data_IF_788471454413
#
_entry.id   IF_788471454413
#
_cell.length_a   1.000
_cell.length_b   1.000
_cell.length_c   1.000
_cell.angle_alpha   90.00
_cell.angle_beta   90.00
_cell.angle_gamma   90.00
#
_symmetry.space_group_name_H-M   'P 1'
#
loop_
_entity.id
_entity.type
_entity.pdbx_description
1 polymer ?
#
# COMPACT_ATOMS: atom_id res chain seq x y z
N UNK A 1 -35.23 -50.15 21.51
CA UNK A 1 -35.26 -48.59 20.39
C UNK A 1 -33.73 -48.42 20.17
N UNK A 2 -33.68 -48.52 19.38
CA UNK A 2 -31.89 -48.11 18.78
C UNK A 2 -32.37 -46.32 18.60
N UNK A 3 -32.28 -45.80 19.32
CA UNK A 3 -32.60 -44.48 18.77
C UNK A 3 -31.14 -44.18 17.80
N UNK A 4 -31.26 -44.17 16.80
CA UNK A 4 -30.80 -42.68 15.84
C UNK A 4 -29.71 -41.99 16.05
N UNK A 5 -28.62 -42.64 16.53
CA UNK A 5 -27.08 -41.66 16.68
C UNK A 5 -26.84 -41.15 15.26
N UNK A 6 -27.82 -41.71 14.03
CA UNK A 6 -27.44 -41.50 13.16
C UNK A 6 -28.12 -39.77 11.98
N UNK A 7 -29.00 -39.99 12.89
CA UNK A 7 -29.56 -38.57 12.69
C UNK A 7 -28.92 -37.09 13.11
N UNK A 8 -28.17 -37.35 14.16
CA UNK A 8 -26.98 -36.42 14.88
C UNK A 8 -25.90 -36.44 13.96
N UNK A 9 -25.80 -37.24 12.92
CA UNK A 9 -24.32 -37.28 12.59
C UNK A 9 -24.30 -37.08 11.17
N UNK A 10 -25.60 -36.95 10.68
CA UNK A 10 -26.66 -35.84 9.63
C UNK A 10 -26.28 -34.74 9.24
N UNK A 11 -27.31 -34.00 10.66
CA UNK A 11 -26.88 -32.60 10.93
C UNK A 11 -25.37 -32.12 11.06
N UNK A 12 -24.52 -33.31 11.11
CA UNK A 12 -23.27 -32.32 11.50
C UNK A 12 -22.25 -32.22 10.20
N UNK A 13 -22.66 -32.80 9.07
CA UNK A 13 -21.63 -32.56 7.97
C UNK A 13 -22.52 -31.10 7.39
N UNK A 14 -22.13 -30.20 8.10
CA UNK A 14 -22.01 -28.86 7.30
C UNK A 14 -20.48 -28.94 6.73
N UNK A 15 -20.56 -29.13 5.10
CA UNK A 15 -19.98 -29.21 4.52
C UNK A 15 -18.88 -28.05 4.49
N UNK A 16 -17.88 -27.36 4.85
CA UNK A 16 -17.05 -26.21 4.99
C UNK A 16 -16.98 -25.92 3.57
N UNK A 17 -17.87 -24.96 2.68
CA UNK A 17 -17.63 -24.69 1.60
C UNK A 17 -16.77 -23.59 1.15
N UNK A 18 -15.29 -23.51 1.30
CA UNK A 18 -14.41 -23.27 1.02
C UNK A 18 -14.61 -22.10 -0.66
N UNK A 19 -15.20 -21.09 -0.20
CA UNK A 19 -15.06 -20.58 -1.74
C UNK A 19 -14.30 -18.93 -1.59
N UNK A 20 -13.71 -19.00 -2.85
CA UNK A 20 -12.85 -17.90 -2.91
C UNK A 20 -12.97 -17.26 -4.37
N UNK A 21 -12.98 -16.02 -3.97
CA UNK A 21 -13.55 -15.22 -5.59
C UNK A 21 -12.76 -13.73 -5.63
N UNK A 22 -12.32 -13.24 -6.64
CA UNK A 22 -11.36 -12.74 -6.63
C UNK A 22 -11.70 -11.76 -7.84
N UNK A 23 -12.45 -10.81 -8.21
CA UNK A 23 -12.27 -9.38 -9.18
C UNK A 23 -11.10 -8.47 -9.28
N UNK A 24 -10.41 -8.64 -10.50
CA UNK A 24 -9.76 -7.74 -10.59
C UNK A 24 -9.80 -6.88 -11.62
N UNK A 25 -10.11 -5.67 -12.10
CA UNK A 25 -10.15 -4.86 -13.27
C UNK A 25 -9.14 -3.68 -13.25
N UNK A 26 -8.38 -4.09 -14.50
CA UNK A 26 -7.35 -2.59 -15.23
C UNK A 26 -7.56 -2.06 -16.08
N UNK A 27 -7.36 -0.69 -16.20
CA UNK A 27 -7.39 0.50 -17.24
C UNK A 27 -5.84 1.19 -16.98
N UNK A 28 -5.52 1.34 -17.98
CA UNK A 28 -3.86 1.85 -17.92
C UNK A 28 -4.25 2.33 -19.70
N UNK A 29 -3.31 3.73 -19.25
CA UNK A 29 -3.21 4.70 -20.46
C UNK A 29 -1.76 5.02 -20.53
N UNK A 30 -1.18 5.43 -21.42
CA UNK A 30 0.24 5.67 -21.84
C UNK A 30 0.04 6.72 -23.22
N UNK A 31 0.98 7.47 -23.18
CA UNK A 31 1.40 8.64 -24.17
C UNK A 31 2.63 8.98 -23.81
N UNK A 32 3.66 9.34 -24.63
CA UNK A 32 4.82 9.70 -24.67
C UNK A 32 4.73 10.31 -26.04
N UNK A 33 6.08 11.14 -26.38
CA UNK A 33 6.11 12.16 -27.35
C UNK A 33 7.06 12.84 -27.19
N UNK A 34 7.76 13.14 -28.42
CA UNK A 34 9.39 13.85 -28.27
C UNK A 34 9.18 14.79 -29.02
N UNK A 35 9.40 16.59 -28.73
CA UNK A 35 9.25 17.35 -29.65
C UNK A 35 10.36 18.26 -29.77
N UNK A 36 11.07 17.76 -30.79
CA UNK A 36 12.86 18.47 -30.55
C UNK A 36 13.64 18.08 -29.69
N UNK A 37 13.73 19.17 -28.75
CA UNK A 37 14.89 19.08 -27.68
C UNK A 37 13.63 18.68 -26.15
N UNK A 38 12.64 18.61 -26.15
CA UNK A 38 10.84 18.15 -25.29
C UNK A 38 10.96 16.66 -25.39
N UNK A 39 10.94 15.81 -24.44
CA UNK A 39 10.15 14.67 -24.52
C UNK A 39 9.34 14.82 -23.50
N UNK A 40 7.90 14.58 -23.66
CA UNK A 40 6.78 14.36 -22.77
C UNK A 40 6.69 12.86 -22.64
N UNK A 41 6.60 12.53 -21.49
CA UNK A 41 5.63 10.98 -20.96
C UNK A 41 4.21 10.97 -19.98
N UNK A 42 3.33 10.60 -20.64
CA UNK A 42 2.01 10.77 -19.01
C UNK A 42 1.43 9.18 -19.10
N UNK A 43 1.06 9.01 -17.98
CA UNK A 43 0.80 7.61 -17.68
C UNK A 43 -0.69 7.81 -16.74
N UNK A 44 -1.68 6.70 -16.98
CA UNK A 44 -2.46 7.03 -16.05
C UNK A 44 -3.07 5.34 -16.32
N UNK A 45 -3.28 5.19 -14.76
CA UNK A 45 -3.71 3.72 -14.45
C UNK A 45 -4.72 3.79 -13.39
N UNK A 46 -5.55 3.08 -13.60
CA UNK A 46 -6.98 3.02 -12.31
C UNK A 46 -6.94 1.53 -12.61
N UNK A 47 -7.02 1.06 -10.88
CA UNK A 47 -7.40 -0.49 -10.99
C UNK A 47 -8.41 -0.66 -9.75
N UNK A 48 -9.42 -1.19 -9.66
CA UNK A 48 -9.89 -2.19 -8.25
C UNK A 48 -10.18 -3.91 -7.92
N UNK A 49 -9.78 -4.17 -6.98
CA UNK A 49 -9.94 -5.49 -6.56
C UNK A 49 -10.99 -5.86 -5.33
N UNK A 50 -11.81 -7.05 -5.69
CA UNK A 50 -12.39 -7.23 -4.76
C UNK A 50 -12.35 -8.47 -4.66
N UNK A 51 -11.47 -9.07 -3.64
CA UNK A 51 -11.49 -10.04 -2.94
C UNK A 51 -12.46 -10.97 -1.83
N UNK A 52 -13.03 -11.94 -1.82
CA UNK A 52 -13.64 -12.46 -1.03
C UNK A 52 -13.52 -13.92 -1.00
N UNK A 53 -13.49 -14.28 0.45
CA UNK A 53 -13.09 -14.99 1.01
C UNK A 53 -13.69 -16.15 1.94
N UNK A 54 -14.43 -17.03 2.04
CA UNK A 54 -15.33 -17.70 3.05
C UNK A 54 -14.72 -18.33 4.03
N UNK A 55 -13.40 -18.83 3.38
CA UNK A 55 -12.55 -20.50 4.18
C UNK A 55 -12.12 -19.56 5.80
N UNK A 56 -12.51 -18.31 5.43
CA UNK A 56 -12.33 -17.72 7.13
C UNK A 56 -13.56 -17.17 8.10
N UNK A 57 -14.03 -17.64 7.76
CA UNK A 57 -15.48 -17.42 8.28
C UNK A 57 -15.83 -18.00 9.87
N UNK A 58 -15.12 -19.38 9.90
CA UNK A 58 -15.67 -20.33 11.38
C UNK A 58 -14.79 -19.92 11.83
N UNK A 59 -13.31 -18.95 12.21
CA UNK A 59 -12.89 -18.81 13.47
C UNK A 59 -12.39 -17.04 13.70
N UNK A 60 -12.77 -16.29 12.89
CA UNK A 60 -12.81 -15.22 13.11
C UNK A 60 -13.99 -14.03 13.76
N UNK A 61 -14.91 -14.48 13.99
CA UNK A 61 -16.54 -13.76 14.11
C UNK A 61 -17.35 -13.26 13.31
N UNK A 62 -17.15 -13.71 11.91
CA UNK A 62 -17.79 -13.06 10.54
C UNK A 62 -16.66 -11.70 9.72
N UNK A 63 -15.87 -11.30 10.65
CA UNK A 63 -15.35 -10.86 9.62
C UNK A 63 -14.35 -10.84 8.69
N UNK A 64 -13.91 -12.04 8.36
CA UNK A 64 -13.63 -12.55 7.41
C UNK A 64 -14.02 -12.62 6.26
N UNK A 65 -15.69 -12.94 6.40
CA UNK A 65 -16.22 -12.54 5.26
C UNK A 65 -17.28 -11.53 4.91
N UNK A 66 -16.64 -10.04 5.67
CA UNK A 66 -16.27 -8.85 4.50
C UNK A 66 -15.46 -8.94 3.92
N UNK A 67 -15.73 -8.55 2.18
CA UNK A 67 -15.02 -8.63 0.74
C UNK A 67 -13.83 -7.82 1.07
N UNK A 68 -12.93 -7.87 1.04
CA UNK A 68 -11.46 -6.72 0.73
C UNK A 68 -11.53 -5.73 -0.65
N UNK A 69 -11.67 -4.80 -0.45
CA UNK A 69 -11.88 -4.22 -1.67
C UNK A 69 -10.86 -3.12 -1.82
N UNK A 70 -10.44 -2.52 -2.54
CA UNK A 70 -9.36 -1.95 -3.12
C UNK A 70 -9.46 -1.42 -4.13
N UNK A 71 -9.42 -0.21 -4.37
CA UNK A 71 -8.99 0.82 -5.58
C UNK A 71 -7.67 1.91 -5.73
N UNK A 72 -7.23 1.97 -6.83
CA UNK A 72 -6.49 2.98 -6.78
C UNK A 72 -6.65 3.89 -8.43
N UNK A 73 -6.03 4.70 -8.27
CA UNK A 73 -5.65 6.09 -9.69
C UNK A 73 -4.99 6.54 -9.26
N UNK A 74 -4.08 6.26 -10.52
CA UNK A 74 -2.81 6.68 -10.11
C UNK A 74 -2.43 7.38 -11.44
N UNK A 75 -1.48 8.11 -11.72
CA UNK A 75 -0.97 9.37 -12.85
C UNK A 75 0.19 9.43 -12.55
N UNK A 76 1.54 9.62 -13.52
CA UNK A 76 2.53 9.82 -13.78
C UNK A 76 3.02 10.87 -15.08
N UNK A 77 3.56 12.07 -15.10
CA UNK A 77 3.76 12.86 -16.02
C UNK A 77 5.33 13.27 -15.94
N UNK A 78 5.97 12.89 -17.35
CA UNK A 78 7.45 12.76 -17.26
C UNK A 78 7.91 14.04 -18.04
N UNK A 79 9.04 14.86 -18.01
CA UNK A 79 9.30 15.56 -18.55
C UNK A 79 10.66 15.50 -18.60
N UNK A 80 11.35 15.63 -20.00
CA UNK A 80 12.73 15.82 -20.04
C UNK A 80 13.09 16.71 -21.26
N UNK A 81 14.16 17.43 -21.00
CA UNK A 81 14.91 18.18 -21.58
C UNK A 81 16.37 18.21 -22.38
N UNK A 82 16.03 18.31 -23.55
CA UNK A 82 17.92 18.70 -24.18
C UNK A 82 18.97 17.13 -23.38
N UNK A 83 17.90 15.91 -23.27
CA UNK A 83 18.77 15.03 -21.90
C UNK A 83 19.32 15.56 -20.65
N UNK A 84 19.46 16.65 -20.54
CA UNK A 84 20.00 17.22 -19.52
C UNK A 84 19.07 17.71 -17.83
N UNK A 85 17.93 17.84 -18.63
CA UNK A 85 17.14 18.20 -16.77
C UNK A 85 15.87 16.97 -17.06
N UNK A 86 15.44 16.37 -16.23
CA UNK A 86 14.75 15.48 -15.73
C UNK A 86 13.34 16.19 -14.78
N UNK A 87 12.44 15.90 -14.66
CA UNK A 87 11.29 15.76 -14.24
C UNK A 87 10.18 14.57 -14.02
N UNK A 88 10.10 14.11 -12.89
CA UNK A 88 8.79 13.31 -13.07
C UNK A 88 8.11 13.93 -12.12
N UNK A 89 6.95 13.48 -11.77
CA UNK A 89 5.81 13.98 -11.07
C UNK A 89 5.02 12.76 -11.00
N UNK A 90 4.38 12.05 -9.93
CA UNK A 90 3.82 10.67 -9.57
C UNK A 90 2.65 11.39 -8.95
N UNK A 91 1.64 10.54 -8.86
CA UNK A 91 0.41 10.39 -7.99
C UNK A 91 -0.09 9.50 -7.77
N UNK A 92 -1.01 9.11 -6.37
CA UNK A 92 -1.95 8.01 -6.21
C UNK A 92 -2.87 8.14 -5.54
N UNK A 93 -3.79 7.83 -5.64
CA UNK A 93 -5.17 8.15 -5.29
C UNK A 93 -5.94 6.68 -4.86
N UNK A 94 -5.52 6.21 -3.81
CA UNK A 94 -5.59 4.72 -2.83
C UNK A 94 -6.89 4.64 -1.92
N UNK A 95 -8.03 3.92 -2.28
CA UNK A 95 -9.28 3.89 -1.68
C UNK A 95 -8.83 1.96 -0.83
N UNK A 96 -9.31 1.86 0.71
CA UNK A 96 -9.04 0.96 0.75
C UNK A 96 -9.87 0.61 1.99
N UNK A 97 -10.72 -0.82 2.53
CA UNK A 97 -12.13 -1.03 2.54
C UNK A 97 -11.71 -0.97 4.03
N UNK A 98 -9.86 -1.06 4.27
CA UNK A 98 -9.42 -1.74 5.90
C UNK A 98 -10.38 -0.30 6.98
N UNK A 99 -10.22 0.81 5.87
CA UNK A 99 -10.95 1.83 6.90
C UNK A 99 -12.34 2.55 7.21
N UNK A 100 -12.52 3.25 7.75
CA UNK A 100 -14.00 3.51 7.87
C UNK A 100 -14.43 4.34 7.11
N UNK A 101 -15.77 4.73 6.59
CA UNK A 101 -16.22 5.49 5.89
C UNK A 101 -15.93 7.12 5.99
N UNK A 102 -15.43 7.13 4.90
CA UNK A 102 -14.52 9.02 5.19
C UNK A 102 -12.93 9.12 5.15
N UNK A 103 -12.40 8.24 5.84
CA UNK A 103 -11.26 7.90 5.89
C UNK A 103 -10.71 6.70 4.86
N UNK A 104 -11.07 5.90 3.85
CA UNK A 104 -10.45 5.09 2.88
C UNK A 104 -9.86 5.86 2.06
N UNK A 105 -10.04 6.94 1.91
CA UNK A 105 -8.87 7.47 0.84
C UNK A 105 -7.78 7.59 0.63
N UNK A 106 -6.42 7.79 0.59
CA UNK A 106 -5.10 8.32 0.59
C UNK A 106 -4.75 9.15 -0.68
N UNK A 107 -4.26 10.46 -0.47
CA UNK A 107 -3.51 10.91 -1.28
C UNK A 107 -1.54 10.89 -1.66
N UNK A 108 -0.99 10.19 -2.36
CA UNK A 108 -0.02 9.73 -2.08
C UNK A 108 0.86 10.54 -3.08
N UNK A 109 1.27 11.81 -3.42
CA UNK A 109 1.86 12.77 -4.38
C UNK A 109 3.88 12.64 -4.16
N UNK A 110 4.54 12.22 -5.01
CA UNK A 110 5.78 12.30 -5.62
C UNK A 110 6.25 13.11 -6.65
N UNK A 111 7.25 13.58 -6.40
CA UNK A 111 8.40 14.20 -7.57
C UNK A 111 9.78 13.89 -7.69
N UNK A 112 9.96 13.55 -8.28
CA UNK A 112 11.95 13.37 -9.08
C UNK A 112 12.40 14.18 -9.86
N UNK A 113 13.44 15.16 -9.77
CA UNK A 113 13.95 15.63 -10.51
C UNK A 113 15.50 15.54 -10.93
N UNK A 114 16.25 15.20 -11.80
CA UNK A 114 17.37 14.76 -12.66
C UNK A 114 18.06 15.99 -13.04
N UNK A 115 19.14 15.75 -13.19
CA UNK A 115 20.32 16.92 -13.87
C UNK A 115 21.65 16.37 -14.23
N UNK A 116 21.71 16.47 -15.80
CA UNK A 116 22.76 15.56 -16.56
C UNK A 116 24.24 16.77 -16.66
N UNK A 117 24.75 17.24 -15.95
CA UNK A 117 26.19 18.49 -16.44
C UNK A 117 26.39 17.98 -17.40
N UNK A 118 27.12 16.54 -17.46
CA UNK A 118 27.87 15.95 -18.94
C UNK A 118 27.27 16.32 -19.98
N UNK A 119 25.81 16.50 -20.44
CA UNK A 119 24.99 16.98 -21.43
C UNK A 119 25.61 18.03 -22.28
N UNK A 120 26.40 19.06 -21.20
CA UNK A 120 26.45 20.37 -21.93
C UNK A 120 28.41 19.91 -22.79
N UNK A 121 28.23 20.12 -23.51
CA UNK A 121 30.11 20.36 -24.48
C UNK A 121 31.13 20.72 -23.51
N UNK A 122 30.81 22.14 -22.84
CA UNK A 122 31.86 22.90 -21.99
C UNK A 122 32.41 21.60 -21.11
N UNK A 123 31.62 21.04 -20.75
CA UNK A 123 31.67 20.37 -18.90
C UNK A 123 32.51 19.27 -19.67
N UNK A 124 32.15 18.40 -20.42
CA UNK A 124 33.19 17.54 -21.22
C UNK A 124 34.72 18.16 -21.63
N UNK A 125 34.98 19.13 -22.39
CA UNK A 125 36.31 19.81 -22.19
C UNK A 125 36.89 20.32 -21.56
N UNK A 126 35.94 20.57 -20.07
CA UNK A 126 36.52 20.89 -18.99
C UNK A 126 37.32 20.15 -18.11
N UNK A 127 36.64 18.77 -18.25
CA UNK A 127 36.33 17.49 -16.93
C UNK A 127 36.41 16.70 -18.28
N UNK A 128 38.07 15.97 -18.99
CA UNK A 128 37.68 15.08 -20.25
C UNK A 128 37.70 14.07 -19.09
N UNK A 129 38.03 13.61 -18.05
CA UNK A 129 38.10 12.11 -17.24
C UNK A 129 37.15 11.78 -16.56
N UNK A 130 35.88 12.77 -16.70
CA UNK A 130 34.86 12.48 -16.23
C UNK A 130 33.62 11.97 -17.24
N UNK A 131 33.23 10.70 -17.26
CA UNK A 131 32.72 10.58 -18.70
C UNK A 131 30.83 10.61 -18.54
N UNK A 132 30.73 10.54 -17.06
CA UNK A 132 29.11 11.10 -16.82
C UNK A 132 28.70 11.53 -15.27
N UNK A 133 28.13 12.85 -15.29
CA UNK A 133 27.42 13.04 -14.38
C UNK A 133 25.56 13.14 -14.02
N UNK A 134 25.13 12.61 -12.85
CA UNK A 134 23.83 12.85 -12.97
C UNK A 134 23.44 13.57 -11.46
N UNK A 135 23.00 14.50 -10.86
CA UNK A 135 22.65 14.96 -9.72
C UNK A 135 20.79 14.54 -9.90
N UNK A 136 20.72 13.54 -8.75
CA UNK A 136 19.21 13.33 -8.47
C UNK A 136 18.11 13.57 -7.25
N UNK A 137 17.40 13.99 -7.19
CA UNK A 137 16.73 14.16 -6.22
C UNK A 137 14.90 13.57 -6.07
N UNK A 138 14.70 13.17 -5.20
CA UNK A 138 13.25 13.00 -4.86
C UNK A 138 11.99 13.03 -3.66
N UNK A 139 11.68 13.13 -3.44
CA UNK A 139 10.25 13.55 -2.27
C UNK A 139 8.65 12.47 -2.84
N UNK A 140 8.69 11.93 -1.86
CA UNK A 140 7.03 11.51 -1.96
C UNK A 140 6.79 10.40 -1.12
N UNK A 141 5.36 10.64 -0.91
CA UNK A 141 4.59 9.88 0.14
C UNK A 141 3.84 8.87 -0.10
N UNK A 142 4.30 7.71 0.45
CA UNK A 142 3.32 6.03 0.50
C UNK A 142 2.71 5.74 1.63
N UNK A 143 1.58 5.63 0.95
CA UNK A 143 0.62 5.05 2.06
C UNK A 143 0.66 3.65 2.09
N UNK A 144 0.53 3.26 3.38
CA UNK A 144 0.48 2.11 3.77
C UNK A 144 -1.20 1.19 4.31
N UNK A 145 -2.00 0.62 4.22
CA UNK A 145 -2.80 0.35 4.61
C UNK A 145 -3.09 -1.39 5.38
N UNK A 146 -1.94 -1.76 5.46
CA UNK A 146 -1.83 -2.81 6.51
C UNK A 146 -1.28 -2.25 7.83
N UNK A 147 -2.07 -1.90 8.25
CA UNK A 147 -1.48 -1.15 9.65
C UNK A 147 -1.86 -2.12 10.85
N UNK A 148 -2.59 -3.12 11.49
CA UNK A 148 -2.35 -4.55 12.01
C UNK A 148 -2.62 -5.28 11.46
N UNK A 149 -2.20 -6.78 11.98
CA UNK A 149 -2.34 -8.28 11.51
C UNK A 149 -3.78 -8.42 11.41
N UNK A 150 -4.93 -7.95 11.80
CA UNK A 150 -6.23 -7.63 11.59
C UNK A 150 -6.74 -7.51 10.47
N UNK A 151 -7.68 -8.03 10.11
CA UNK A 151 -8.80 -6.87 9.21
C UNK A 151 -9.55 -5.86 9.79
N UNK A 152 -9.67 -4.95 9.02
CA UNK A 152 -11.02 -3.93 9.70
C UNK A 152 -10.50 -3.79 11.03
N UNK A 153 -9.86 -3.00 11.71
CA UNK A 153 -9.41 -2.91 12.77
C UNK A 153 -9.92 -1.38 13.61
N UNK A 154 -10.91 -0.97 12.60
CA UNK A 154 -12.02 0.22 13.21
C UNK A 154 -13.51 -0.60 13.37
N UNK A 155 -13.12 -2.16 13.66
CA UNK A 155 -14.72 -2.62 13.67
C UNK A 155 -14.54 -3.43 15.58
N UNK A 156 -15.54 -3.28 16.24
CA UNK A 156 -15.96 -3.60 17.65
C UNK A 156 -16.27 -4.92 17.43
N UNK A 157 -15.41 -6.21 17.77
CA UNK A 157 -16.03 -7.70 18.18
C UNK A 157 -16.43 -7.47 18.85
N UNK A 158 -17.78 -8.06 19.13
CA UNK A 158 -18.74 -9.07 19.95
C UNK A 158 -19.06 -10.22 20.10
N UNK A 159 -18.40 -11.05 20.97
CA UNK A 159 -19.10 -11.93 21.62
C UNK A 159 -20.11 -12.96 22.56
N UNK A 160 -21.13 -13.27 21.42
CA UNK A 160 -22.80 -13.65 22.18
C UNK A 160 -22.87 -14.84 22.77
N UNK A 161 -21.31 -15.51 22.92
CA UNK A 161 -21.31 -16.86 23.93
C UNK A 161 -20.46 -16.90 25.08
N UNK A 162 -20.13 -15.40 25.78
CA UNK A 162 -19.70 -15.63 26.80
C UNK A 162 -20.61 -15.71 28.11
N UNK A 163 -20.02 -16.66 29.10
CA UNK A 163 -20.08 -17.37 29.94
C UNK A 163 -21.10 -16.30 31.03
N UNK A 164 -21.86 -16.22 31.53
CA UNK A 164 -22.62 -15.41 32.81
C UNK A 164 -22.70 -16.60 33.59
N UNK A 165 -22.02 -15.78 35.06
CA UNK A 165 -21.64 -16.22 36.42
C UNK A 165 -23.04 -15.76 37.34
N UNK A 166 -24.36 -15.51 36.26
CA UNK A 166 -25.64 -15.70 37.46
C UNK A 166 -25.98 -17.23 37.67
N UNK A 167 -25.72 -17.58 37.53
CA UNK A 167 -26.40 -19.52 38.71
C UNK A 167 -27.41 -19.64 37.12
N UNK A 168 -27.21 -19.23 36.08
CA UNK A 168 -27.90 -19.76 34.83
C UNK A 168 -27.10 -19.80 33.69
N UNK A 169 -27.36 -21.38 32.69
CA UNK A 169 -26.40 -20.84 31.97
C UNK A 169 -27.25 -19.81 30.66
N UNK A 170 -27.24 -18.90 31.26
CA UNK A 170 -27.45 -17.36 30.00
C UNK A 170 -26.25 -17.07 28.72
N UNK A 171 -26.41 -17.04 27.71
CA UNK A 171 -25.57 -16.33 27.53
C UNK A 171 -25.28 -15.04 27.27
N UNK A 172 -23.80 -14.53 28.28
CA UNK A 172 -23.44 -13.50 27.51
C UNK A 172 -23.11 -12.55 26.86
N UNK A 173 -23.12 -11.59 26.74
CA UNK A 173 -22.17 -10.81 25.73
C UNK A 173 -21.01 -10.03 26.07
N UNK A 174 -19.97 -10.15 25.28
CA UNK A 174 -18.73 -9.41 26.09
C UNK A 174 -18.11 -8.49 24.83
N UNK A 175 -17.66 -8.07 24.64
CA UNK A 175 -16.58 -7.46 23.94
C UNK A 175 -15.03 -7.71 23.95
N UNK A 176 -14.73 -8.50 22.96
CA UNK A 176 -13.44 -9.47 22.82
C UNK A 176 -12.45 -7.87 21.97
N UNK A 177 -12.75 -7.73 21.03
CA UNK A 177 -11.86 -6.44 20.60
C UNK A 177 -12.65 -5.29 20.29
N UNK A 178 -12.17 -4.09 21.14
CA UNK A 178 -12.55 -2.41 20.60
C UNK A 178 -11.88 -2.25 19.40
N UNK A 179 -12.85 -1.67 18.69
CA UNK A 179 -12.04 -1.21 17.32
C UNK A 179 -11.65 0.46 17.61
N UNK A 180 -10.90 0.33 16.61
CA UNK A 180 -10.17 1.55 17.24
C UNK A 180 -10.65 2.83 16.35
N UNK A 181 -10.84 3.77 17.50
CA UNK A 181 -10.84 4.92 16.91
C UNK A 181 -9.82 5.87 16.08
N UNK A 182 -10.26 6.72 15.13
CA UNK A 182 -9.47 7.22 14.46
C UNK A 182 -8.30 6.80 13.29
N UNK A 183 -8.64 5.52 12.80
CA UNK A 183 -8.00 4.47 12.41
C UNK A 183 -7.52 5.61 10.77
N UNK A 184 -6.09 5.45 10.70
CA UNK A 184 -6.00 6.65 9.32
C UNK A 184 -4.70 6.03 8.47
N UNK A 185 -4.51 6.27 7.44
CA UNK A 185 -3.21 5.87 6.52
C UNK A 185 -1.99 6.02 7.22
N UNK A 186 -1.37 5.05 7.24
CA UNK A 186 -0.10 5.04 7.76
C UNK A 186 0.53 5.91 6.59
N UNK A 187 1.78 7.12 6.71
CA UNK A 187 2.19 7.80 5.41
C UNK A 187 3.81 7.62 5.14
N UNK A 188 4.18 7.07 5.02
CA UNK A 188 6.01 7.07 4.51
C UNK A 188 6.06 8.30 3.98
N UNK A 189 7.01 9.57 4.39
CA UNK A 189 7.53 10.03 3.90
C UNK A 189 9.27 10.32 3.21
N UNK A 190 9.49 10.00 1.92
CA UNK A 190 10.95 9.56 1.40
C UNK A 190 11.83 10.63 1.08
N UNK A 191 12.34 11.22 1.57
CA UNK A 191 13.68 12.15 0.66
C UNK A 191 14.53 11.29 0.29
N UNK A 192 15.04 11.34 -0.88
CA UNK A 192 16.17 10.68 -1.49
C UNK A 192 17.28 12.06 -2.61
N UNK A 193 18.54 12.46 -2.23
CA UNK A 193 19.19 13.23 -2.90
C UNK A 193 20.34 11.73 -3.44
N UNK A 194 20.37 11.84 -5.00
CA UNK A 194 21.86 10.93 -5.27
C UNK A 194 22.65 11.48 -6.70
N UNK A 195 23.88 10.43 -6.06
CA UNK A 195 25.09 11.21 -7.48
C UNK A 195 25.32 10.23 -7.87
N UNK A 196 25.21 10.21 -9.55
CA UNK A 196 26.02 8.78 -10.26
C UNK A 196 26.92 9.52 -11.07
N UNK A 197 28.43 9.14 -11.09
CA UNK A 197 29.63 9.74 -11.42
C UNK A 197 30.02 8.28 -12.61
N UNK A 198 30.42 8.54 -13.68
CA UNK A 198 31.06 7.74 -14.66
C UNK A 198 32.82 8.33 -14.97
N UNK A 199 33.89 7.49 -14.71
CA UNK A 199 35.02 8.12 -14.91
C UNK A 199 35.57 7.59 -16.06
N UNK A 200 36.43 7.83 -16.70
CA UNK A 200 37.49 7.24 -16.97
C UNK A 200 37.28 6.11 -18.32
N UNK A 201 36.00 6.61 -19.25
CA UNK A 201 35.71 6.03 -20.37
C UNK A 201 34.49 4.66 -19.77
N UNK A 202 33.55 5.04 -18.52
CA UNK A 202 32.65 4.41 -18.09
C UNK A 202 33.92 3.01 -17.05
N UNK A 203 35.23 3.04 -17.49
CA UNK A 203 35.92 1.96 -16.13
C UNK A 203 35.87 1.85 -14.99
N UNK A 204 35.09 3.59 -14.02
CA UNK A 204 35.09 3.53 -13.06
C UNK A 204 33.56 4.31 -12.65
N UNK A 205 32.55 3.27 -11.78
CA UNK A 205 31.22 3.91 -11.67
C UNK A 205 30.70 4.28 -10.39
N UNK A 206 30.99 5.53 -9.67
CA UNK A 206 30.64 5.68 -8.34
C UNK A 206 29.37 6.16 -8.13
N UNK A 207 28.40 5.18 -7.09
CA UNK A 207 26.77 5.84 -6.88
C UNK A 207 26.75 6.20 -5.63
N UNK A 208 26.28 7.72 -5.07
CA UNK A 208 25.98 7.89 -3.50
C UNK A 208 24.83 8.51 -3.62
N UNK A 209 24.03 7.83 -2.60
CA UNK A 209 22.70 7.96 -2.45
C UNK A 209 22.98 8.62 -0.84
N UNK A 210 21.88 9.72 -0.43
CA UNK A 210 21.37 10.00 0.87
C UNK A 210 19.92 10.11 1.22
N UNK A 211 19.29 9.28 2.10
CA UNK A 211 18.27 9.01 1.66
C UNK A 211 17.39 9.53 3.08
N UNK A 212 16.58 10.19 3.74
CA UNK A 212 15.76 9.84 4.77
C UNK A 212 14.13 9.65 4.80
N UNK A 213 14.21 8.55 5.38
CA UNK A 213 12.79 8.09 5.80
C UNK A 213 11.89 8.58 7.13
N UNK A 214 10.96 9.02 6.91
CA UNK A 214 9.76 9.32 8.25
C UNK A 214 8.61 8.74 7.89
N UNK A 215 8.07 8.02 8.90
CA UNK A 215 6.90 7.50 9.14
C UNK A 215 5.89 8.15 10.39
N UNK A 216 4.39 8.68 9.41
CA UNK A 216 3.28 9.39 10.41
C UNK A 216 2.51 8.25 10.73
N UNK A 217 1.61 8.14 11.79
CA UNK A 217 0.57 7.46 12.30
C UNK A 217 0.71 6.31 12.04
N UNK A 218 1.96 5.64 12.47
CA UNK A 218 2.54 4.36 13.33
C UNK A 218 1.12 3.90 13.91
N UNK A 219 0.32 2.87 13.73
CA UNK A 219 -0.59 2.04 14.31
C UNK A 219 0.25 1.16 15.42
N UNK A 220 -0.01 1.28 16.60
CA UNK A 220 0.34 0.95 17.68
C UNK A 220 -0.32 0.04 18.64
N UNK A 221 -0.50 -1.40 18.78
CA UNK A 221 -1.21 -2.43 19.58
C UNK A 221 -0.56 -1.85 21.30
N UNK A 222 -1.13 -1.51 21.72
CA UNK A 222 -1.27 -0.74 23.34
C UNK A 222 -1.96 -1.94 23.88
N UNK A 223 -0.94 -3.10 24.22
CA UNK A 223 -1.18 -3.92 25.91
C UNK A 223 -1.13 -3.31 26.72
N UNK A 224 -2.28 -3.02 27.25
CA UNK A 224 -1.94 -2.69 29.09
C UNK A 224 -1.62 -3.67 29.82
N UNK A 225 -0.54 -3.82 30.26
CA UNK A 225 0.09 -4.60 31.27
C UNK A 225 -0.56 -4.15 32.27
N UNK A 226 -1.37 -4.32 32.94
CA UNK A 226 -1.55 -4.34 34.62
C UNK A 226 -0.06 -4.04 35.13
N UNK A 227 0.41 -3.00 35.51
CA UNK A 227 1.30 -3.05 36.82
C UNK A 227 0.96 -3.34 38.07
#
# INVERSE_FOLDING_TARGET
PIKSSAASDVYKRQQNNNRYRKYYMEAKANWDRTFGLHSLGALALYYMEDVHNTQWDYDAMGINAIPQRRQNLSGRVSYGYNNCYFIDANFGYTGSAQFEKGKRFGFFPSIAVGWVPTSYNWVNEAIPWLSFLKFRGSYGQVGNDQISGDRFPYLTLINDNAASYWGYRERGITETVKGADNLQWEVAKKLNFGIDAKFFHDKLSVTVDFFRDTRDHIFQDLSLIHI
#
